data_IF_392733925925
#
_entry.id   IF_392733925925
#
_cell.length_a   1.000
_cell.length_b   1.000
_cell.length_c   1.000
_cell.angle_alpha   90.00
_cell.angle_beta   90.00
_cell.angle_gamma   90.00
#
_symmetry.space_group_name_H-M   'P 1'
#
loop_
_entity.id
_entity.type
_entity.pdbx_description
1 polymer ?
#
# COMPACT_ATOMS: atom_id res chain seq x y z
N UNK A 1 16.17 -7.58 -4.77
CA UNK A 1 14.67 -7.86 -4.97
C UNK A 1 14.10 -7.08 -6.57
N UNK A 2 13.33 -7.06 -7.95
CA UNK A 2 13.41 -6.49 -8.75
C UNK A 2 11.99 -5.62 -8.08
N UNK A 3 12.18 -4.35 -7.83
CA UNK A 3 11.14 -3.66 -7.84
C UNK A 3 9.71 -4.06 -8.77
N UNK A 4 9.38 -5.00 -8.50
CA UNK A 4 7.97 -5.11 -9.47
C UNK A 4 6.72 -3.94 -9.17
N UNK A 5 7.10 -3.02 -10.72
CA UNK A 5 6.00 -2.15 -10.98
C UNK A 5 4.85 -3.10 -10.95
N UNK A 6 4.00 -3.05 -10.42
CA UNK A 6 2.95 -3.73 -10.31
C UNK A 6 2.31 -2.71 -11.25
N UNK A 7 1.58 -3.45 -12.21
CA UNK A 7 0.96 -3.19 -14.21
C UNK A 7 1.25 -1.53 -13.59
N UNK A 8 2.11 -0.75 -14.72
CA UNK A 8 1.93 1.03 -14.68
C UNK A 8 0.52 1.48 -14.89
N UNK A 9 -0.63 0.55 -14.53
CA UNK A 9 -2.15 1.24 -15.05
C UNK A 9 -2.55 0.81 -13.25
N UNK A 10 -2.07 0.13 -12.33
CA UNK A 10 -2.81 0.06 -11.19
C UNK A 10 -2.79 1.80 -10.51
N UNK A 11 -3.96 2.20 -10.13
CA UNK A 11 -3.90 3.69 -9.91
C UNK A 11 -3.49 3.82 -8.31
N UNK A 12 -2.14 4.19 -8.26
CA UNK A 12 -1.17 4.24 -7.19
C UNK A 12 -1.89 5.48 -6.04
N UNK A 13 -2.74 6.63 -6.49
CA UNK A 13 -2.99 7.43 -5.35
C UNK A 13 -4.41 6.61 -5.29
N UNK A 14 -5.37 5.42 -5.58
CA UNK A 14 -6.37 5.02 -5.22
C UNK A 14 -6.03 4.17 -4.09
N UNK A 15 -4.95 3.82 -4.19
CA UNK A 15 -4.18 2.58 -3.14
C UNK A 15 -3.82 3.56 -1.84
N UNK A 16 -3.25 4.64 -2.22
CA UNK A 16 -3.40 5.78 -1.31
C UNK A 16 -4.12 5.73 -0.19
N UNK A 17 -4.69 6.31 -1.10
CA UNK A 17 -6.34 6.91 -0.43
C UNK A 17 -6.84 5.91 0.89
N UNK A 18 -6.53 4.63 0.02
CA UNK A 18 -7.25 3.41 0.98
C UNK A 18 -6.64 3.27 2.20
N UNK A 19 -5.37 3.33 2.06
CA UNK A 19 -4.05 2.84 2.80
C UNK A 19 -4.36 3.92 3.99
N UNK A 20 -4.48 5.62 3.53
CA UNK A 20 -4.97 6.26 4.57
C UNK A 20 -6.48 6.31 5.06
N UNK A 21 -6.82 6.15 4.61
CA UNK A 21 -8.92 5.60 5.34
C UNK A 21 -8.24 5.01 6.54
N UNK A 22 -7.43 3.68 6.13
CA UNK A 22 -7.26 2.23 7.10
C UNK A 22 -6.64 2.87 8.23
N UNK A 23 -5.33 3.33 8.04
CA UNK A 23 -4.37 3.72 9.12
C UNK A 23 -5.02 4.90 9.94
N UNK A 24 -5.92 5.85 9.55
CA UNK A 24 -7.26 6.93 10.16
C UNK A 24 -7.89 5.85 11.33
N UNK A 25 -8.39 4.21 10.80
CA UNK A 25 -9.40 3.66 11.37
C UNK A 25 -8.48 2.71 12.24
N UNK A 26 -7.66 1.99 11.95
CA UNK A 26 -6.94 1.26 13.27
C UNK A 26 -5.73 2.05 13.78
N UNK A 27 -5.65 3.50 13.57
CA UNK A 27 -5.03 4.35 14.32
C UNK A 27 -3.28 3.85 14.11
N UNK A 28 -2.72 3.87 13.14
CA UNK A 28 -1.60 2.87 12.45
C UNK A 28 -0.87 4.20 12.14
N UNK A 29 0.56 4.21 12.84
CA UNK A 29 1.71 5.37 12.52
C UNK A 29 1.99 5.33 10.93
N UNK A 30 2.44 6.09 10.83
CA UNK A 30 3.69 5.99 9.32
C UNK A 30 4.78 4.89 9.90
N UNK A 31 5.48 5.06 11.00
CA UNK A 31 6.63 4.24 11.47
C UNK A 31 6.07 2.77 11.98
N UNK A 32 4.42 2.73 11.98
CA UNK A 32 4.47 1.42 12.52
C UNK A 32 4.19 0.66 10.87
N UNK A 33 3.80 1.32 9.57
CA UNK A 33 3.88 0.61 8.71
C UNK A 33 4.93 0.47 7.62
N UNK A 34 5.86 1.08 8.44
CA UNK A 34 7.39 1.35 7.74
C UNK A 34 8.14 0.13 8.32
N UNK A 35 7.72 0.10 9.66
CA UNK A 35 8.26 -1.40 10.72
C UNK A 35 7.64 -2.53 9.82
N UNK A 36 6.66 -2.70 9.41
CA UNK A 36 6.34 -4.20 8.68
C UNK A 36 6.55 -4.08 7.06
N UNK A 37 6.83 -3.30 6.55
CA UNK A 37 7.84 -2.83 5.17
C UNK A 37 8.99 -3.35 5.58
N UNK A 38 9.85 -2.90 6.55
CA UNK A 38 11.45 -3.17 6.39
C UNK A 38 12.07 -2.09 5.71
N UNK A 39 11.32 -0.50 6.11
CA UNK A 39 11.97 0.78 5.33
C UNK A 39 11.63 1.80 6.12
N UNK A 40 12.54 2.86 6.01
CA UNK A 40 12.61 3.93 6.49
C UNK A 40 11.15 4.82 6.57
N UNK A 41 10.83 5.49 7.35
CA UNK A 41 9.56 6.00 6.92
C UNK A 41 9.51 7.00 5.76
N UNK A 42 10.76 7.77 5.44
CA UNK A 42 11.26 8.58 4.32
C UNK A 42 11.04 7.41 3.04
N UNK A 43 11.19 6.28 3.42
CA UNK A 43 10.54 5.32 2.04
C UNK A 43 9.78 4.99 1.76
N UNK A 44 8.95 4.50 3.22
CA UNK A 44 7.51 4.52 2.97
C UNK A 44 6.80 5.95 2.29
N UNK A 45 7.44 6.94 2.72
CA UNK A 45 6.76 7.95 1.67
C UNK A 45 6.71 8.25 0.49
N UNK A 46 8.05 7.89 -0.09
CA UNK A 46 8.04 7.63 -1.26
C UNK A 46 7.47 6.36 -2.23
N UNK A 47 7.14 5.05 -1.47
CA UNK A 47 6.51 3.90 -2.00
C UNK A 47 4.76 4.24 -1.82
N UNK A 48 4.31 5.28 -0.88
CA UNK A 48 3.18 5.52 -1.04
C UNK A 48 2.90 6.80 -2.15
N UNK A 49 3.84 7.78 -2.25
CA UNK A 49 3.98 8.86 -3.72
C UNK A 49 3.29 8.01 -4.87
N UNK A 50 4.54 7.14 -5.10
CA UNK A 50 4.94 6.66 -6.12
C UNK A 50 4.52 5.51 -7.19
N UNK A 51 3.76 4.63 -5.78
CA UNK A 51 3.46 3.39 -5.99
C UNK A 51 4.20 2.36 -6.06
N UNK A 52 5.39 2.63 -5.36
CA UNK A 52 6.49 1.71 -5.73
C UNK A 52 6.88 0.46 -4.44
N UNK A 53 5.40 -0.06 -4.67
CA UNK A 53 4.99 -1.48 -3.68
C UNK A 53 6.10 -2.87 -4.66
N UNK A 54 6.27 -3.68 -3.49
CA UNK A 54 6.64 -5.09 -3.84
C UNK A 54 5.10 -5.78 -3.97
N UNK A 55 5.26 -7.50 -5.24
CA UNK A 55 4.07 -8.13 -4.01
C UNK A 55 3.84 -8.08 -3.19
N UNK A 56 5.18 -8.23 -2.24
CA UNK A 56 5.25 -9.00 -0.60
C UNK A 56 4.43 -7.55 0.38
N UNK A 57 5.35 -6.02 -0.21
CA UNK A 57 4.58 -4.96 0.60
C UNK A 57 3.05 -4.60 0.55
N UNK A 58 2.42 -5.64 -0.70
CA UNK A 58 0.53 -5.51 -0.63
C UNK A 58 0.41 -6.52 -0.14
N UNK A 59 0.97 -7.74 -0.21
CA UNK A 59 0.42 -8.62 0.78
C UNK A 59 0.20 -8.20 2.24
N UNK A 60 1.45 -7.61 2.66
CA UNK A 60 1.69 -7.56 3.99
C UNK A 60 0.68 -5.83 4.59
N UNK A 61 0.53 -4.98 3.18
CA UNK A 61 -0.17 -4.06 3.67
C UNK A 61 -2.11 -4.28 3.75
N UNK A 62 -2.24 -5.33 3.03
CA UNK A 62 -3.45 -5.75 2.60
C UNK A 62 -4.38 -6.68 4.15
N UNK A 63 -3.18 -7.43 4.58
CA UNK A 63 -2.97 -8.98 5.66
C UNK A 63 -3.36 -7.46 6.99
N UNK A 64 -2.23 -6.64 6.95
CA UNK A 64 -2.26 -5.90 8.28
C UNK A 64 -3.56 -4.47 8.68
N UNK A 65 -3.97 -4.36 7.28
CA UNK A 65 -5.13 -3.77 7.14
C UNK A 65 -6.53 -4.27 6.85
N UNK A 66 -6.72 -5.79 7.08
CA UNK A 66 -7.67 -6.48 6.55
C UNK A 66 -8.11 -5.70 5.55
N UNK A 67 -7.61 -5.81 4.29
CA UNK A 67 -8.54 -5.11 3.37
C UNK A 67 -9.58 -6.05 2.49
N UNK A 68 -10.54 -5.70 2.68
CA UNK A 68 -11.52 -6.81 1.83
C UNK A 68 -11.18 -6.70 0.22
N UNK A 69 -11.57 -7.78 -0.11
CA UNK A 69 -10.98 -8.37 -1.27
C UNK A 69 -12.03 -7.44 -2.48
N UNK A 70 -13.11 -7.22 -2.21
CA UNK A 70 -13.84 -6.30 -3.05
C UNK A 70 -12.92 -4.81 -3.33
N UNK A 71 -12.34 -4.61 -2.21
CA UNK A 71 -11.47 -2.82 -2.04
C UNK A 71 -10.17 -2.92 -2.87
N UNK A 72 -9.45 -4.52 -3.01
CA UNK A 72 -8.12 -5.01 -3.54
C UNK A 72 -8.95 -4.90 -5.40
N UNK A 73 -10.12 -6.15 -5.55
CA UNK A 73 -10.63 -5.30 -6.94
C UNK A 73 -10.77 -4.27 -7.39
N UNK A 74 -11.42 -3.37 -6.31
CA UNK A 74 -11.12 -1.63 -6.79
C UNK A 74 -10.05 -0.95 -7.35
N UNK A 75 -9.03 -1.29 -6.61
CA UNK A 75 -7.83 -0.82 -6.53
C UNK A 75 -7.29 -1.42 -7.29
N UNK A 76 -7.15 -2.34 -8.39
CA UNK A 76 -6.09 -3.03 -9.16
C UNK A 76 -7.74 -3.24 -10.06
N UNK A 77 -8.63 -3.09 -10.30
CA UNK A 77 -9.59 -2.89 -11.50
C UNK A 77 -9.51 -2.00 -12.73
N UNK A 78 -8.74 -2.33 -14.30
CA UNK A 78 -8.89 -1.29 -14.83
C UNK A 78 -10.24 -0.34 -15.25
N UNK A 79 -10.11 0.38 -15.02
CA UNK A 79 -11.15 1.30 -15.64
C UNK A 79 -10.91 1.09 -17.40
#
# INVERSE_FOLDING_TARGET
MPLVKLDKNYQAEMLDREVRKRKAEFRITNRDMAGWLGVSERGLVYKRKYGTYTLKDLSIIFDRFQFPIETIGKVFRKA
#
